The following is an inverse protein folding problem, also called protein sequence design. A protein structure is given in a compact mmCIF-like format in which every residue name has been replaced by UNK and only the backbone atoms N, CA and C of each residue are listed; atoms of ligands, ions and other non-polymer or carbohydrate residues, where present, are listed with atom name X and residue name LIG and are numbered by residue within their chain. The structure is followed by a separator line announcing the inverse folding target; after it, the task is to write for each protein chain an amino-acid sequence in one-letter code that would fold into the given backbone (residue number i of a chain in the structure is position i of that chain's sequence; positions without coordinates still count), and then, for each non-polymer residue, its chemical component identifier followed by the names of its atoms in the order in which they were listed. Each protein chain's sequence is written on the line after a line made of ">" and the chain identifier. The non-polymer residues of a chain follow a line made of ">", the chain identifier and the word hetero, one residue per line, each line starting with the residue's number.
data_IF_415684654229
#
_entry.id   IF_415684654229
#
_cell.length_a   1.000
_cell.length_b   1.000
_cell.length_c   1.000
_cell.angle_alpha   90.00
_cell.angle_beta   90.00
_cell.angle_gamma   90.00
#
_symmetry.space_group_name_H-M   'P 1'
#
loop_
_entity.id
_entity.type
_entity.pdbx_description
1 polymer ?
#
# COMPACT_ATOMS: atom_id res chain seq x y z
N UNK A 1 -11.44 -3.57 7.56
CA UNK A 1 -12.27 -2.64 7.69
C UNK A 1 -12.21 -1.83 6.40
N UNK A 2 -13.14 -1.20 5.69
CA UNK A 2 -13.22 -0.83 4.49
C UNK A 2 -13.80 1.16 5.08
N UNK A 3 -12.67 1.95 4.18
CA UNK A 3 -12.71 3.28 4.21
C UNK A 3 -12.89 4.01 2.79
N UNK A 4 -13.94 4.67 3.01
CA UNK A 4 -14.49 5.20 1.78
C UNK A 4 -16.03 5.02 1.00
N UNK A 5 -16.41 6.22 0.56
CA UNK A 5 -18.11 5.93 0.32
C UNK A 5 -18.14 5.68 -1.02
N UNK A 6 -17.17 4.78 -1.93
CA UNK A 6 -17.52 4.41 -3.12
C UNK A 6 -18.38 3.78 -3.48
N UNK A 7 -18.97 3.44 -4.83
CA UNK A 7 -19.97 2.50 -4.96
C UNK A 7 -18.92 1.18 -4.82
N UNK A 8 -20.41 0.76 -4.04
CA UNK A 8 -20.19 -1.35 -3.76
C UNK A 8 -18.94 -1.07 -2.36
N UNK A 9 -18.74 -0.31 -2.13
CA UNK A 9 -18.12 -0.30 -0.78
C UNK A 9 -18.65 -0.49 0.58
N UNK A 10 -20.37 -0.36 0.87
CA UNK A 10 -21.41 -0.70 1.59
C UNK A 10 -21.85 -1.30 0.89
N UNK A 11 -22.65 -2.43 0.36
CA UNK A 11 -22.65 -3.52 0.07
C UNK A 11 -21.95 -4.91 0.43
N UNK A 12 -20.33 -4.29 -0.45
CA UNK A 12 -19.70 -5.58 -0.03
C UNK A 12 -18.74 -5.76 1.10
N UNK A 13 -19.19 -4.33 2.12
CA UNK A 13 -18.47 -4.46 3.61
C UNK A 13 -19.62 -5.35 4.40
N UNK A 14 -21.08 -5.28 4.28
CA UNK A 14 -22.32 -6.19 4.48
C UNK A 14 -22.19 -7.64 4.59
N UNK A 15 -21.88 -8.04 2.97
CA UNK A 15 -20.97 -9.17 3.01
C UNK A 15 -20.24 -9.87 3.06
N UNK A 16 -19.13 -9.20 3.48
CA UNK A 16 -18.12 -9.44 4.17
C UNK A 16 -18.09 -10.05 5.75
N UNK A 17 -18.89 -8.75 6.11
CA UNK A 17 -19.04 -9.30 8.10
C UNK A 17 -18.11 -8.16 8.28
N UNK A 18 -17.66 -6.85 7.13
CA UNK A 18 -16.30 -5.92 7.77
C UNK A 18 -16.93 -5.01 7.96
N UNK A 19 -15.76 -4.19 9.14
CA UNK A 19 -16.26 -2.28 9.55
C UNK A 19 -16.30 -1.64 8.27
N UNK A 20 -16.99 -0.71 7.79
CA UNK A 20 -17.19 0.01 6.91
C UNK A 20 -17.00 1.67 7.77
N UNK A 21 -16.37 2.25 6.91
CA UNK A 21 -15.71 3.48 7.09
C UNK A 21 -15.65 4.72 6.66
N UNK A 22 -17.53 5.27 6.15
CA UNK A 22 -17.82 6.24 4.79
C UNK A 22 -16.54 7.22 4.81
N UNK A 23 -17.05 8.01 6.29
CA UNK A 23 -16.26 9.19 6.14
C UNK A 23 -15.35 9.88 6.36
N UNK A 24 -14.64 10.59 4.72
CA UNK A 24 -13.17 10.60 4.89
C UNK A 24 -12.91 11.98 4.47
N UNK A 25 -12.25 13.04 5.20
CA UNK A 25 -12.13 14.22 4.63
C UNK A 25 -11.44 14.32 3.41
N UNK A 26 -12.09 15.21 2.26
CA UNK A 26 -12.09 15.07 1.29
C UNK A 26 -11.16 16.43 0.63
N UNK A 27 -10.68 16.50 -0.90
CA UNK A 27 -10.02 17.77 -1.20
C UNK A 27 -11.63 18.63 -1.85
N UNK A 28 -11.15 19.63 -2.58
CA UNK A 28 -12.44 20.48 -2.85
C UNK A 28 -12.80 19.64 -4.25
N UNK A 29 -11.97 18.77 -4.93
CA UNK A 29 -13.23 18.08 -6.14
C UNK A 29 -13.70 16.70 -5.49
N UNK A 30 -13.55 16.59 -3.98
CA UNK A 30 -14.29 16.00 -3.31
C UNK A 30 -13.39 14.36 -3.16
N UNK A 31 -12.21 14.28 -3.53
CA UNK A 31 -11.16 12.94 -3.85
C UNK A 31 -10.48 12.73 -2.04
N UNK A 32 -10.88 11.19 -2.01
CA UNK A 32 -10.22 11.04 -0.61
C UNK A 32 -8.69 11.58 -0.29
N UNK A 33 -8.86 11.87 1.03
CA UNK A 33 -7.32 12.37 1.57
C UNK A 33 -6.72 11.26 2.02
N UNK A 34 -5.15 11.00 1.87
CA UNK A 34 -4.60 10.07 2.35
C UNK A 34 -4.65 10.13 4.11
N UNK A 35 -4.29 11.52 4.12
CA UNK A 35 -3.84 11.80 5.60
C UNK A 35 -4.84 11.19 6.20
N UNK A 36 -6.20 11.84 5.94
CA UNK A 36 -7.81 11.44 6.47
C UNK A 36 -7.76 10.11 6.61
N UNK A 37 -8.02 8.97 5.79
CA UNK A 37 -8.03 7.38 5.58
C UNK A 37 -7.14 7.17 7.01
N UNK A 38 -5.26 7.08 7.14
CA UNK A 38 -4.73 7.00 7.70
C UNK A 38 -4.56 7.40 9.29
N UNK A 39 -5.29 8.61 9.40
CA UNK A 39 -5.97 8.84 10.67
C UNK A 39 -7.09 8.10 11.05
N UNK A 40 -7.95 7.53 10.34
CA UNK A 40 -9.42 6.88 10.90
C UNK A 40 -9.24 5.67 10.91
N UNK A 41 -8.15 5.22 10.11
CA UNK A 41 -7.69 3.73 10.34
C UNK A 41 -7.13 3.50 11.86
N UNK A 42 -6.04 4.53 12.33
CA UNK A 42 -5.05 4.55 13.44
C UNK A 42 -6.65 4.81 14.83
N UNK A 43 -7.56 5.53 14.37
CA UNK A 43 -8.64 5.88 15.79
C UNK A 43 -9.14 4.78 15.92
N UNK A 44 -9.79 4.19 14.66
CA UNK A 44 -10.64 2.79 14.81
C UNK A 44 -10.47 1.21 15.25
N UNK A 45 -8.63 1.30 14.72
CA UNK A 45 -7.80 0.20 15.18
C UNK A 45 -7.72 -0.53 16.80
N UNK A 46 -8.35 -1.89 16.45
CA UNK A 46 -8.57 -2.09 17.95
C UNK A 46 -6.93 -3.15 18.38
N UNK A 47 -6.26 -3.29 17.14
CA UNK A 47 -4.98 -3.73 17.02
C UNK A 47 -3.63 -3.01 17.28
N UNK A 48 -2.49 -3.84 17.40
CA UNK A 48 -1.68 -2.75 17.50
C UNK A 48 -0.58 -3.00 16.06
N UNK A 49 -0.96 -3.91 15.75
CA UNK A 49 -0.21 -3.56 14.01
C UNK A 49 -1.39 -3.40 13.12
N UNK A 50 -1.00 -2.93 12.03
CA UNK A 50 -2.32 -2.13 11.05
C UNK A 50 -1.40 -2.28 9.70
N UNK A 51 -2.44 -3.19 8.66
CA UNK A 51 -2.28 -3.46 7.35
C UNK A 51 -3.11 -2.17 6.12
N UNK A 52 -2.46 -1.27 5.76
CA UNK A 52 -2.91 -0.79 4.62
C UNK A 52 -2.71 -1.46 3.29
N UNK A 53 -3.53 -1.54 2.66
CA UNK A 53 -3.51 -2.28 1.43
C UNK A 53 -5.04 -1.85 0.41
N UNK A 54 -4.29 -1.42 -1.24
CA UNK A 54 -5.40 -1.07 -1.94
C UNK A 54 -6.00 -2.46 -2.45
N UNK A 55 -7.33 -1.95 -2.76
CA UNK A 55 -7.91 -2.63 -3.11
C UNK A 55 -8.22 -3.53 -4.34
N UNK A 56 -7.04 -3.35 -5.54
CA UNK A 56 -6.29 -3.74 -6.46
C UNK A 56 -5.54 -4.76 -5.93
N UNK A 57 -5.25 -4.61 -4.73
CA UNK A 57 -4.20 -5.81 -4.39
C UNK A 57 -4.30 -6.99 -3.92
N UNK A 58 -3.93 -8.36 -4.51
CA UNK A 58 -3.69 -9.20 -3.53
C UNK A 58 -2.47 -10.09 -2.65
N UNK A 59 -3.21 -9.81 -1.61
CA UNK A 59 -1.99 -10.62 -0.45
C UNK A 59 -2.20 -12.42 -0.32
N UNK A 60 -1.18 -12.74 -0.37
CA UNK A 60 -0.68 -14.45 -0.33
C UNK A 60 -0.76 -14.73 1.06
N UNK A 61 -0.56 -16.25 1.39
CA UNK A 61 -0.36 -16.24 2.76
C UNK A 61 1.32 -16.18 3.87
N UNK A 62 2.01 -15.70 2.78
CA UNK A 62 3.37 -15.20 3.45
C UNK A 62 3.19 -13.92 3.97
N UNK A 63 2.39 -12.98 3.93
CA UNK A 63 2.12 -11.88 4.96
C UNK A 63 2.09 -12.26 5.77
N UNK A 64 1.57 -12.85 6.36
CA UNK A 64 1.49 -12.93 8.26
C UNK A 64 2.78 -13.81 8.96
N UNK A 65 3.36 -14.30 8.18
CA UNK A 65 4.37 -15.01 8.72
C UNK A 65 5.65 -13.69 8.32
N UNK A 66 6.00 -12.90 7.41
CA UNK A 66 6.52 -11.56 7.15
C UNK A 66 6.70 -10.54 8.60
N UNK A 67 4.84 -10.15 8.40
CA UNK A 67 4.62 -9.56 9.54
C UNK A 67 5.41 -9.90 10.83
N UNK A 68 4.77 -11.26 11.34
CA UNK A 68 5.74 -12.04 12.73
C UNK A 68 7.27 -11.93 12.66
N UNK A 69 7.29 -11.87 12.04
CA UNK A 69 9.03 -12.07 12.26
C UNK A 69 9.56 -10.73 12.26
N UNK A 70 9.18 -9.49 11.79
CA UNK A 70 9.51 -8.46 11.92
C UNK A 70 9.17 -7.70 13.07
N UNK A 71 7.73 -8.34 13.61
CA UNK A 71 6.95 -7.85 14.91
C UNK A 71 7.66 -8.35 16.00
N UNK A 72 8.25 -9.11 15.84
CA UNK A 72 9.14 -9.82 17.12
C UNK A 72 10.47 -9.20 17.37
N UNK A 73 11.03 -8.52 16.24
CA UNK A 73 12.32 -7.85 16.30
C UNK A 73 12.44 -6.42 16.71
N UNK A 74 11.58 -5.68 15.80
CA UNK A 74 11.39 -5.01 16.11
C UNK A 74 10.04 -3.79 16.62
N UNK A 75 10.03 -2.93 17.66
CA UNK A 75 8.77 -2.04 18.01
C UNK A 75 8.06 -0.88 17.66
N UNK A 76 8.60 -0.67 16.10
CA UNK A 76 8.21 0.27 15.40
C UNK A 76 9.16 0.35 13.95
N UNK A 77 8.66 0.07 12.93
CA UNK A 77 8.45 -0.19 11.31
C UNK A 77 7.14 0.50 10.48
N UNK A 78 7.92 0.35 8.96
CA UNK A 78 7.19 0.51 8.26
C UNK A 78 7.75 -0.78 6.96
N UNK A 79 6.84 -1.68 7.10
CA UNK A 79 7.03 -2.72 6.29
C UNK A 79 6.29 -2.46 4.47
N UNK A 80 7.05 -2.05 3.51
CA UNK A 80 6.40 -2.17 2.07
C UNK A 80 7.24 -3.09 1.38
N UNK A 81 7.34 -3.48 -0.25
CA UNK A 81 7.58 -4.34 -0.91
C UNK A 81 7.00 -3.70 -2.07
N UNK A 82 7.95 -4.34 -3.93
CA UNK A 82 7.28 -4.48 -4.84
C UNK A 82 6.04 -5.12 -5.12
N UNK A 83 5.01 -4.76 -5.87
CA UNK A 83 4.53 -5.61 -6.18
C UNK A 83 4.78 -6.34 -7.72
N UNK A 84 3.84 -7.60 -8.05
CA UNK A 84 3.57 -7.99 -9.57
C UNK A 84 2.61 -7.65 -9.79
N UNK A 85 2.64 -6.97 -11.20
CA UNK A 85 1.60 -6.72 -12.29
C UNK A 85 1.07 -7.76 -12.95
N UNK A 86 0.10 -8.43 -12.72
CA UNK A 86 -0.26 -9.45 -13.70
C UNK A 86 -2.03 -9.00 -14.02
N UNK A 87 -2.18 -9.95 -15.75
CA UNK A 87 -4.21 -10.15 -16.47
C UNK A 87 -4.29 -10.62 -15.58
N UNK A 88 -5.59 -10.51 -14.56
CA UNK A 88 -6.30 -11.44 -14.31
C UNK A 88 -8.08 -11.16 -14.87
N UNK A 89 -8.17 -12.31 -15.43
CA UNK A 89 -9.47 -12.02 -16.28
C UNK A 89 -10.47 -13.25 -15.88
N UNK A 90 -10.62 -14.02 -14.91
CA UNK A 90 -11.06 -14.43 -14.10
C UNK A 90 -11.65 -14.91 -12.55
N UNK A 91 -12.36 -15.42 -12.31
CA UNK A 91 -12.77 -15.11 -10.50
C UNK A 91 -12.05 -16.42 -9.74
N UNK A 92 -11.33 -15.61 -9.19
CA UNK A 92 -10.60 -16.06 -8.11
C UNK A 92 -11.79 -16.58 -7.01
N UNK A 93 -11.47 -18.00 -7.04
CA UNK A 93 -12.60 -18.86 -5.89
C UNK A 93 -11.15 -19.31 -4.69
N UNK A 94 -11.64 -18.22 -4.23
CA UNK A 94 -10.88 -18.30 -2.47
C UNK A 94 -10.89 -19.66 -1.69
N UNK A 95 -11.55 -20.61 -1.87
CA UNK A 95 -12.39 -21.58 -1.20
C UNK A 95 -11.46 -22.86 -1.62
N UNK A 96 -11.00 -23.43 -3.05
CA UNK A 96 -10.05 -24.08 -3.13
C UNK A 96 -8.52 -24.40 -2.38
N UNK A 97 -8.14 -25.37 -1.96
CA UNK A 97 -7.17 -25.37 -1.49
C UNK A 97 -5.83 -25.19 -2.41
N UNK A 98 -5.53 -24.53 -3.58
CA UNK A 98 -4.85 -24.23 -4.38
C UNK A 98 -4.97 -23.43 -5.52
N UNK A 99 -5.97 -22.39 -4.71
CA UNK A 99 -6.15 -21.01 -5.62
C UNK A 99 -4.29 -20.16 -5.16
N UNK A 100 -3.95 -20.23 -4.30
CA UNK A 100 -2.99 -19.69 -4.17
C UNK A 100 -1.70 -20.05 -4.83
N UNK A 101 -1.32 -21.01 -4.85
CA UNK A 101 -0.32 -22.19 -5.83
C UNK A 101 -0.82 -21.51 -7.51
N UNK A 102 -2.20 -21.47 -7.79
CA UNK A 102 -2.84 -21.03 -8.92
C UNK A 102 -2.04 -20.06 -9.08
N UNK A 103 -2.29 -18.93 -8.61
CA UNK A 103 -1.63 -17.42 -8.84
C UNK A 103 -0.35 -17.12 -8.74
N UNK A 104 0.66 -18.05 -7.69
CA UNK A 104 1.86 -17.54 -7.98
C UNK A 104 2.69 -18.18 -9.19
N UNK A 105 1.83 -19.38 -9.61
CA UNK A 105 2.63 -19.91 -10.92
C UNK A 105 1.73 -18.75 -11.89
N UNK A 106 0.74 -18.64 -12.16
CA UNK A 106 0.15 -17.84 -13.12
C UNK A 106 1.11 -15.95 -12.80
N UNK A 107 1.18 -15.53 -11.89
CA UNK A 107 1.83 -14.44 -11.61
C UNK A 107 3.40 -14.56 -12.34
N UNK A 108 3.92 -15.95 -11.95
CA UNK A 108 5.17 -15.78 -12.35
C UNK A 108 5.76 -16.03 -13.63
N UNK A 109 4.87 -16.99 -14.39
CA UNK A 109 4.93 -16.91 -15.77
C UNK A 109 4.42 -15.85 -16.80
N UNK A 110 3.18 -15.05 -16.25
CA UNK A 110 3.08 -13.59 -17.16
C UNK A 110 2.78 -12.93 -16.24
N UNK A 111 3.14 -12.18 -15.49
CA UNK A 111 3.15 -11.20 -14.51
C UNK A 111 4.90 -10.62 -14.41
N UNK A 112 4.56 -9.33 -14.32
CA UNK A 112 6.10 -8.47 -14.06
C UNK A 112 5.99 -8.02 -12.44
N UNK A 113 7.58 -8.08 -11.72
CA UNK A 113 7.48 -7.05 -11.26
C UNK A 113 7.74 -5.84 -11.61
N UNK A 114 6.95 -4.84 -10.69
CA UNK A 114 6.45 -2.98 -10.52
C UNK A 114 7.77 -2.57 -10.62
N UNK A 115 8.45 -1.62 -11.38
CA UNK A 115 9.69 -0.82 -10.91
C UNK A 115 9.23 -0.34 -9.41
N UNK A 116 10.85 -0.26 -8.78
CA UNK A 116 10.99 0.58 -7.31
C UNK A 116 10.28 1.01 -6.71
N UNK A 117 9.42 1.96 -7.24
CA UNK A 117 8.53 2.86 -6.93
C UNK A 117 7.13 2.63 -6.22
N UNK A 118 6.31 1.02 -7.39
CA UNK A 118 5.72 0.53 -7.01
C UNK A 118 5.16 -0.36 -5.83
N UNK A 119 4.85 0.91 -5.25
CA UNK A 119 4.20 -0.24 -3.43
C UNK A 119 2.93 0.68 -3.16
N UNK A 120 1.86 -0.94 -2.41
CA UNK A 120 0.90 -0.91 -2.99
C UNK A 120 -0.06 -1.32 -1.13
N UNK A 121 1.18 -1.84 -0.84
CA UNK A 121 1.04 -2.18 0.92
C UNK A 121 1.75 -1.99 2.04
N UNK A 122 1.11 -1.39 2.61
CA UNK A 122 2.06 -0.56 3.99
C UNK A 122 1.62 -1.52 5.38
N UNK A 123 2.58 -2.06 6.16
CA UNK A 123 2.78 -2.65 7.51
C UNK A 123 3.26 -1.37 8.72
N UNK A 124 1.99 -0.77 9.46
CA UNK A 124 3.07 -0.52 10.41
C UNK A 124 2.30 -0.71 11.39
N UNK A 125 2.79 0.14 13.21
CA UNK A 125 2.42 0.03 14.51
C UNK A 125 1.73 1.19 14.45
N UNK A 126 0.16 0.69 15.02
CA UNK A 126 -1.01 1.96 15.08
C UNK A 126 -0.34 2.91 16.49
N UNK A 127 -0.49 4.43 16.02
CA UNK A 127 0.34 5.83 16.86
C UNK A 127 1.63 5.64 16.39
N UNK A 128 1.68 5.29 14.65
CA UNK A 128 3.54 5.64 14.46
C UNK A 128 2.80 7.28 13.72
N UNK A 129 4.27 8.09 14.09
CA UNK A 129 4.13 9.32 13.66
C UNK A 129 4.01 9.38 12.55
N UNK A 130 4.62 8.50 11.28
CA UNK A 130 4.28 8.85 9.88
C UNK A 130 3.62 9.11 9.62
N UNK A 131 1.92 9.10 9.90
CA UNK A 131 1.17 9.46 9.61
C UNK A 131 0.46 10.91 10.16
N UNK A 132 1.26 11.26 11.36
CA UNK A 132 0.49 12.60 12.16
C UNK A 132 0.55 14.16 11.40
N UNK A 133 1.12 14.25 10.44
CA UNK A 133 1.54 15.55 9.60
C UNK A 133 1.35 15.25 8.20
N UNK A 134 1.00 13.75 8.13
CA UNK A 134 1.40 13.64 6.42
C UNK A 134 0.70 15.06 5.53
N UNK A 135 0.93 15.21 4.32
CA UNK A 135 0.95 16.15 3.66
C UNK A 135 -1.13 15.35 2.80
N UNK A 136 -1.58 16.72 2.48
CA UNK A 136 -3.25 16.28 1.38
C UNK A 136 -3.20 15.72 0.30
N UNK A 137 -2.26 14.58 0.47
CA UNK A 137 -2.16 13.88 -1.16
C UNK A 137 -3.60 13.22 -1.26
N UNK A 138 -4.37 13.53 -2.50
CA UNK A 138 -5.54 12.64 -2.82
C UNK A 138 -5.31 11.33 -3.22
N UNK A 139 -6.24 10.61 -2.62
CA UNK A 139 -5.90 8.86 -2.95
C UNK A 139 -6.25 8.65 -4.59
N UNK A 140 -5.10 7.89 -5.26
CA UNK A 140 -5.40 7.50 -6.73
C UNK A 140 -4.51 8.60 -7.03
N UNK A 141 -3.37 9.43 -6.75
CA UNK A 141 -2.74 10.46 -7.19
C UNK A 141 -1.04 10.06 -7.18
N UNK A 142 -0.32 10.65 -7.70
CA UNK A 142 1.24 9.87 -7.94
C UNK A 142 2.13 10.36 -6.28
N UNK A 143 2.67 9.39 -5.81
CA UNK A 143 4.13 9.99 -4.98
C UNK A 143 3.95 10.08 -3.44
N UNK A 144 2.43 10.00 -3.30
CA UNK A 144 2.26 9.68 -1.82
C UNK A 144 2.52 8.95 -0.51
N UNK A 145 2.74 7.43 -1.42
CA UNK A 145 3.20 6.20 -1.62
C UNK A 145 4.76 6.45 -1.27
N UNK A 146 5.37 6.96 -2.38
CA UNK A 146 7.03 7.34 -1.81
C UNK A 146 7.20 8.05 -1.14
N UNK A 147 6.57 9.59 -0.60
CA UNK A 147 6.62 10.14 -0.15
C UNK A 147 6.77 9.87 1.84
N UNK A 148 5.35 8.83 1.71
CA UNK A 148 5.93 7.69 3.06
C UNK A 148 6.58 7.77 3.58
N UNK A 149 7.84 6.67 2.57
CA UNK A 149 8.96 6.18 2.97
C UNK A 149 9.65 7.07 3.67
N UNK A 150 9.86 8.10 2.85
CA UNK A 150 10.24 9.40 3.00
C UNK A 150 10.28 9.99 4.80
N UNK A 151 9.22 9.84 4.98
CA UNK A 151 8.63 10.51 6.42
C UNK A 151 9.14 9.54 7.18
N UNK A 152 8.66 7.74 6.83
CA UNK A 152 9.55 7.55 7.70
C UNK A 152 11.15 7.34 8.67
N UNK A 153 11.61 7.68 7.15
CA UNK A 153 13.14 7.26 7.08
C UNK A 153 13.20 9.01 7.93
N UNK A 154 12.99 10.20 7.54
CA UNK A 154 13.15 11.54 8.52
C UNK A 154 12.94 10.94 10.29
N UNK A 155 11.88 10.15 10.30
CA UNK A 155 11.09 9.82 11.61
C UNK A 155 12.59 8.98 12.16
N UNK A 156 13.74 8.14 11.92
CA UNK A 156 14.39 7.14 12.14
C UNK A 156 13.22 5.69 12.28
N UNK A 157 12.38 5.83 12.03
CA UNK A 157 11.59 4.73 11.54
C UNK A 157 12.44 3.53 10.44
N UNK A 158 12.82 2.33 10.61
CA UNK A 158 12.96 1.22 10.13
C UNK A 158 12.34 1.17 8.95
N UNK A 159 12.63 1.06 7.82
CA UNK A 159 11.99 1.12 6.25
C UNK A 159 12.54 -0.28 6.05
N UNK A 160 11.12 -1.75 5.95
CA UNK A 160 11.45 -2.54 5.54
C UNK A 160 11.42 -3.18 4.13
N UNK A 161 12.32 -3.33 3.01
CA UNK A 161 11.46 -3.86 1.83
C UNK A 161 11.54 -5.54 2.21
N UNK A 162 9.80 -6.58 1.91
CA UNK A 162 9.62 -7.37 2.04
C UNK A 162 9.81 -8.03 0.67
N UNK A 163 10.08 -7.40 -0.29
CA UNK A 163 9.55 -7.84 -1.84
C UNK A 163 9.51 -8.94 -1.61
N UNK A 164 10.82 -9.72 -1.32
CA UNK A 164 11.28 -10.76 -1.47
C UNK A 164 10.57 -11.94 -0.78
N UNK A 165 10.18 -11.67 0.54
CA UNK A 165 9.36 -12.24 1.55
C UNK A 165 7.36 -12.01 1.64
N UNK A 166 6.88 -10.90 0.97
CA UNK A 166 5.63 -11.16 0.98
C UNK A 166 5.55 -11.02 -0.98
N UNK A 167 4.33 -11.57 -1.09
CA UNK A 167 4.29 -11.56 -2.80
C UNK A 167 2.49 -11.17 -3.21
N UNK A 168 2.74 -9.78 -3.20
CA UNK A 168 2.02 -8.57 -3.38
C UNK A 168 1.59 -8.96 -5.28
N UNK A 169 0.62 -9.15 -5.32
CA UNK A 169 -0.46 -9.29 -6.49
C UNK A 169 -0.87 -7.93 -7.00
N UNK A 170 -0.80 -7.22 -7.90
CA UNK A 170 -1.90 -5.96 -8.60
C UNK A 170 -2.54 -6.83 -9.73
N UNK A 171 -3.56 -6.85 -9.72
CA UNK A 171 -4.58 -7.20 -10.78
C UNK A 171 -4.48 -5.69 -11.71
N UNK A 172 -4.13 -6.04 -12.78
CA UNK A 172 -4.15 -5.13 -14.23
C UNK A 172 -5.41 -4.65 -14.48
N UNK A 173 -5.66 -3.83 -14.44
CA UNK A 173 -6.82 -2.83 -14.88
C UNK A 173 -7.10 -1.68 -15.40
N UNK A 174 -7.78 -1.10 -16.23
CA UNK A 174 -7.83 -0.09 -16.78
C UNK A 174 -8.77 1.20 -16.14
N UNK A 175 -8.47 2.46 -16.71
CA UNK A 175 -9.33 3.57 -16.15
C UNK A 175 -10.35 3.87 -16.80
N UNK A 176 -11.63 3.24 -17.06
CA UNK A 176 -12.53 3.35 -18.25
C UNK A 176 -13.58 3.97 -17.55
N UNK A 177 -13.56 3.23 -16.46
CA UNK A 177 -14.70 3.98 -15.50
C UNK A 177 -14.90 5.64 -14.42
N UNK A 178 -13.47 6.05 -15.16
CA UNK A 178 -13.45 7.66 -14.94
C UNK A 178 -13.75 8.67 -15.90
N UNK A 179 -14.13 9.84 -15.80
CA UNK A 179 -14.26 10.68 -17.02
C UNK A 179 -12.94 10.93 -18.02
N UNK A 180 -11.73 11.33 -17.21
CA UNK A 180 -10.49 11.71 -17.65
C UNK A 180 -9.93 10.54 -18.27
N UNK A 181 -9.78 9.37 -18.75
CA UNK A 181 -9.75 8.20 -19.30
C UNK A 181 -7.87 8.16 -19.31
N UNK A 182 -7.43 9.37 -19.52
CA UNK A 182 -5.89 9.30 -20.01
C UNK A 182 -4.96 10.20 -18.40
N UNK A 183 -4.45 8.96 -18.09
CA UNK A 183 -3.68 9.08 -16.87
C UNK A 183 -4.01 10.14 -15.59
N UNK A 184 -4.86 9.70 -15.53
CA UNK A 184 -5.56 10.72 -14.21
C UNK A 184 -4.37 10.69 -12.95
N UNK A 185 -3.79 9.66 -12.41
CA UNK A 185 -2.83 9.27 -11.45
C UNK A 185 -1.53 10.51 -11.70
N UNK A 186 -1.31 10.70 -13.43
CA UNK A 186 0.03 11.79 -13.61
C UNK A 186 -0.76 13.16 -14.16
N UNK A 187 -1.95 13.50 -14.58
CA UNK A 187 -2.22 14.18 -15.05
C UNK A 187 -3.49 15.02 -14.31
N UNK A 188 -3.73 15.99 -14.02
CA UNK A 188 -4.52 17.29 -14.09
C UNK A 188 -4.55 18.08 -12.90
N UNK A 189 -5.63 18.87 -11.97
CA UNK A 189 -5.11 19.61 -11.35
C UNK A 189 -4.67 18.71 -9.87
N UNK A 190 -4.79 17.61 -9.22
CA UNK A 190 -4.82 16.87 -8.14
C UNK A 190 -3.13 16.45 -8.70
N UNK A 191 -3.04 15.78 -9.55
CA UNK A 191 -1.36 15.30 -9.56
C UNK A 191 -0.32 16.27 -9.14
N UNK A 192 -1.16 17.92 -10.07
CA UNK A 192 -0.52 18.77 -10.20
C UNK A 192 -0.15 19.69 -7.93
N UNK A 193 -1.21 19.36 -7.39
CA UNK A 193 -0.97 19.36 -6.30
C UNK A 193 -0.44 18.92 -5.76
N UNK A 194 -0.31 17.30 -6.11
CA UNK A 194 0.30 16.06 -5.55
C UNK A 194 2.22 16.55 -5.42
N UNK A 195 2.62 17.35 -6.66
CA UNK A 195 3.94 17.67 -7.35
C UNK A 195 4.38 18.51 -6.08
N UNK A 196 3.28 19.37 -6.07
CA UNK A 196 3.38 20.74 -5.14
C UNK A 196 4.09 20.30 -3.58
N UNK A 197 2.95 19.26 -3.41
CA UNK A 197 3.24 18.88 -2.26
C UNK A 197 4.45 18.02 -2.08
N UNK A 198 5.07 17.16 -3.14
CA UNK A 198 6.19 16.99 -2.92
C UNK A 198 7.35 18.08 -2.74
N UNK A 199 7.06 19.04 -3.62
CA UNK A 199 7.74 19.80 -2.95
C UNK A 199 9.29 19.82 -3.87
N UNK A 200 10.61 18.95 -3.05
CA UNK A 200 11.72 18.79 -3.84
C UNK A 200 11.32 17.06 -4.07
N UNK A 201 12.00 16.87 -5.15
CA UNK A 201 12.36 15.92 -5.86
C UNK A 201 13.01 14.93 -4.72
N UNK A 202 13.95 15.69 -4.59
CA UNK A 202 15.01 14.56 -3.41
C UNK A 202 14.69 13.49 -2.38
N UNK A 203 13.22 13.99 -2.21
CA UNK A 203 12.39 13.52 -1.06
C UNK A 203 11.74 12.45 -1.55
N UNK A 204 11.51 11.91 -2.90
CA UNK A 204 10.89 10.90 -3.41
C UNK A 204 12.12 9.69 -3.19
N UNK A 205 11.45 8.63 -2.28
CA UNK A 205 12.14 7.84 -2.08
C UNK A 205 11.30 5.96 -2.62
N UNK A 206 11.77 5.39 -3.13
CA UNK A 206 11.33 4.00 -3.69
C UNK A 206 11.89 3.01 -2.74
N UNK A 207 11.31 1.52 -2.71
CA UNK A 207 12.23 0.77 -2.18
C UNK A 207 13.36 0.42 -2.29
N UNK A 208 14.12 0.61 -2.56
CA UNK A 208 15.58 0.92 -2.60
C UNK A 208 16.01 1.74 -1.27
N UNK A 209 15.48 2.62 -1.29
CA UNK A 209 16.00 3.44 0.30
C UNK A 209 15.78 2.76 1.28
N UNK A 210 14.86 1.53 1.43
CA UNK A 210 14.46 0.95 2.57
C UNK A 210 16.20 0.69 3.45
N UNK A 211 15.98 0.97 4.55
CA UNK A 211 16.82 0.66 5.75
C UNK A 211 17.53 -1.03 6.53
N UNK A 212 16.50 -2.19 5.76
CA UNK A 212 16.86 -3.43 6.06
C UNK A 212 15.64 -4.33 4.61
N UNK A 213 16.24 -5.21 5.01
CA UNK A 213 15.71 -6.22 3.79
C UNK A 213 14.97 -7.46 4.96
N UNK A 214 13.59 -7.59 4.61
CA UNK A 214 13.30 -9.48 4.66
C UNK A 214 13.25 -10.32 3.57
N UNK A 215 14.03 -11.15 3.88
CA UNK A 215 14.20 -12.59 3.05
C UNK A 215 14.55 -13.46 3.29
N UNK A 216 13.16 -14.78 3.39
CA UNK A 216 13.02 -15.65 3.50
C UNK A 216 13.18 -15.85 5.36
N UNK A 217 11.95 -14.81 5.84
CA UNK A 217 12.28 -14.95 7.00
C UNK A 217 12.87 -14.39 7.84
N UNK A 218 14.51 -13.93 7.27
CA UNK A 218 15.40 -12.85 7.86
C UNK A 218 15.33 -11.73 7.82
N UNK A 219 15.34 -11.08 8.81
CA UNK A 219 15.66 -9.39 9.08
C UNK A 219 17.14 -9.14 8.78
N UNK A 220 17.46 -8.69 8.30
CA UNK A 220 18.86 -7.82 7.85
C UNK A 220 18.69 -6.35 7.42
N UNK A 221 19.69 -5.69 8.66
CA UNK A 221 19.98 -4.54 7.56
C UNK A 221 20.35 -4.47 6.26
N UNK A 222 20.47 -3.64 5.27
CA UNK A 222 20.82 -3.26 4.32
C UNK A 222 22.19 -2.56 4.21
N UNK A 223 22.88 -3.07 4.40
CA UNK A 223 24.35 -2.35 4.29
C UNK A 223 24.32 -1.76 3.09
N UNK A 224 24.89 -0.46 3.58
CA UNK A 224 25.14 0.81 2.52
C UNK A 224 26.98 0.07 1.55
N UNK A 225 26.18 -0.22 0.41
CA UNK A 225 27.50 -0.18 -0.52
C UNK A 225 27.18 1.53 -0.15
N UNK A 226 27.61 2.32 0.34
CA UNK A 226 28.18 3.85 0.60
C UNK A 226 29.36 4.14 -0.50
#
# INVERSE_FOLDING_TARGET
>A
VLIGNEHGIEEISKELDTRHIPDVQRNNSGTPLIRSIFTKAQESATNHILVYVNADIILLNDLIPAIITVSNQMNSYLIVGQRWDVDIDFVINFNTADWETKLRVLTKNTGRIHEPTGIDYFVFNKNTPIWKNFPDFAVGRIAWDNISIYNALQLNIPVIDATTSIFAIHQNHDYNHLPDKNDIQRKGVESNTSRKLVGDYEKIRTINDATWHLSNNNLRPKTEDR
#
